data_IF_690111079857
#
_entry.id   IF_690111079857
#
_cell.length_a   1.000
_cell.length_b   1.000
_cell.length_c   1.000
_cell.angle_alpha   90.00
_cell.angle_beta   90.00
_cell.angle_gamma   90.00
#
_symmetry.space_group_name_H-M   'P 1'
#
loop_
_entity.id
_entity.type
_entity.pdbx_description
1 polymer ?
#
# COMPACT_ATOMS: atom_id res chain seq x y z
N UNK A 1 -4.54 12.88 -3.03
CA UNK A 1 -4.06 14.50 -3.97
C UNK A 1 -5.20 15.42 -4.40
N UNK A 2 -6.48 14.96 -4.42
CA UNK A 2 -7.22 16.09 -4.57
C UNK A 2 -6.98 17.30 -3.48
N UNK A 3 -6.63 17.17 -1.77
CA UNK A 3 -6.72 18.62 -1.31
C UNK A 3 -5.00 19.55 -1.68
N UNK A 4 -3.87 18.63 -2.58
CA UNK A 4 -3.15 19.21 -3.15
C UNK A 4 -2.76 19.67 -4.15
N UNK A 5 -4.28 20.28 -5.06
CA UNK A 5 -4.32 21.10 -5.79
C UNK A 5 -4.28 22.25 -5.43
N UNK A 6 -4.37 23.09 -4.36
CA UNK A 6 -3.64 24.53 -3.96
C UNK A 6 -2.59 24.89 -3.48
N UNK A 7 -2.19 25.88 -3.17
CA UNK A 7 -1.11 26.31 -2.21
C UNK A 7 -1.90 26.04 -0.25
N UNK A 8 -2.71 25.86 -0.19
CA UNK A 8 -3.31 26.28 0.94
C UNK A 8 -2.77 25.24 2.20
N UNK A 9 -2.57 23.98 1.68
CA UNK A 9 -1.81 23.23 2.40
C UNK A 9 -0.20 23.02 2.70
N UNK A 10 0.22 24.40 1.86
CA UNK A 10 2.12 24.02 1.99
C UNK A 10 2.89 24.02 3.25
N UNK A 11 2.22 23.63 4.29
CA UNK A 11 3.05 23.69 5.66
C UNK A 11 3.14 21.75 5.50
N UNK A 12 2.09 20.98 4.88
CA UNK A 12 2.56 19.91 4.51
C UNK A 12 3.30 19.63 3.29
N UNK A 13 4.51 18.91 3.92
CA UNK A 13 5.31 18.02 2.73
C UNK A 13 4.98 16.51 2.12
N UNK A 14 3.96 15.80 2.76
CA UNK A 14 3.91 14.87 1.95
C UNK A 14 2.30 14.23 3.11
N UNK A 15 1.84 12.89 2.81
CA UNK A 15 0.80 12.20 3.42
C UNK A 15 1.66 10.74 3.48
N UNK A 16 1.77 10.18 4.37
CA UNK A 16 1.77 8.93 4.49
C UNK A 16 0.63 8.09 5.02
N UNK A 17 0.09 7.09 3.82
CA UNK A 17 -1.21 6.69 4.00
C UNK A 17 -0.85 4.98 3.52
N UNK A 18 -1.58 4.00 4.43
CA UNK A 18 -2.07 2.63 4.09
C UNK A 18 -3.59 2.50 4.11
N UNK A 19 -4.19 1.91 3.67
CA UNK A 19 -6.12 1.27 3.27
C UNK A 19 -5.57 -0.37 4.09
N UNK A 20 -4.19 -0.74 4.52
CA UNK A 20 -3.72 -1.87 4.71
C UNK A 20 -3.52 -2.20 6.15
N UNK A 21 -3.32 -0.98 6.58
CA UNK A 21 -2.71 -0.93 8.03
C UNK A 21 -4.27 -1.19 9.05
N UNK A 22 -5.00 -2.41 9.02
CA UNK A 22 -6.25 -2.88 9.39
C UNK A 22 -5.74 -4.23 10.64
N UNK A 23 -6.53 -4.38 11.59
CA UNK A 23 -6.45 -5.73 11.99
C UNK A 23 -5.49 -7.01 11.34
N UNK A 24 -5.93 -7.14 10.07
CA UNK A 24 -5.70 -8.31 9.20
C UNK A 24 -4.27 -7.89 8.71
N UNK A 25 -3.43 -6.01 8.92
CA UNK A 25 -2.29 -6.43 9.16
C UNK A 25 -1.76 -6.71 10.23
N UNK A 26 -1.98 -6.66 11.45
CA UNK A 26 -1.65 -7.67 12.65
C UNK A 26 -1.83 -9.22 12.32
N UNK A 27 -2.57 -9.95 11.85
CA UNK A 27 -2.69 -10.79 11.68
C UNK A 27 -2.15 -11.75 10.59
N UNK A 28 -1.73 -11.35 9.84
CA UNK A 28 -0.71 -11.28 8.24
C UNK A 28 1.05 -11.34 8.66
N UNK A 29 1.30 -10.33 9.98
CA UNK A 29 2.47 -9.93 10.59
C UNK A 29 2.36 -11.45 11.74
N UNK A 30 1.21 -11.32 12.27
CA UNK A 30 1.49 -12.40 13.66
C UNK A 30 2.23 -13.99 13.40
N UNK A 31 3.12 -14.48 14.15
CA UNK A 31 3.72 -15.61 13.77
C UNK A 31 2.53 -16.81 14.90
N UNK A 32 1.47 -17.15 13.78
CA UNK A 32 1.06 -17.82 13.97
C UNK A 32 0.76 -18.75 12.89
N UNK A 33 1.43 -19.82 11.99
CA UNK A 33 1.00 -20.20 10.79
C UNK A 33 -0.04 -21.02 11.29
N UNK A 34 -0.41 -21.74 12.00
CA UNK A 34 -2.03 -22.86 12.11
C UNK A 34 -2.91 -22.13 12.07
N UNK A 35 -3.18 -20.57 12.01
CA UNK A 35 -4.06 -20.37 12.07
C UNK A 35 -5.32 -20.24 10.76
N UNK A 36 -6.31 -20.55 10.68
CA UNK A 36 -7.39 -20.87 9.99
C UNK A 36 -8.07 -20.21 8.98
N UNK A 37 -7.04 -19.25 8.17
CA UNK A 37 -7.11 -17.82 7.52
C UNK A 37 -6.61 -18.24 6.13
N UNK A 38 -7.87 -17.32 5.28
CA UNK A 38 -6.64 -18.00 4.01
C UNK A 38 -6.78 -16.18 3.89
N UNK A 39 -5.50 -15.50 3.00
CA UNK A 39 -5.63 -14.17 2.58
C UNK A 39 -5.76 -14.41 1.15
N UNK A 40 -6.81 -13.51 0.66
CA UNK A 40 -6.63 -13.16 -0.86
C UNK A 40 -5.88 -11.78 -1.35
N UNK A 41 -5.29 -11.55 -1.85
CA UNK A 41 -4.15 -10.30 -2.36
C UNK A 41 -4.32 -10.11 -3.61
N UNK A 42 -4.45 -8.47 -4.12
CA UNK A 42 -4.28 -7.87 -5.30
C UNK A 42 -2.84 -7.27 -5.36
N UNK A 43 -2.41 -7.96 -6.65
CA UNK A 43 -0.92 -6.80 -7.44
C UNK A 43 -1.62 -6.72 -8.60
N UNK A 44 -0.60 -5.25 -8.79
CA UNK A 44 -0.76 -4.85 -9.97
C UNK A 44 -0.40 -6.24 -11.26
N UNK A 45 -0.60 -5.68 -12.63
CA UNK A 45 -0.68 -6.76 -13.77
C UNK A 45 -0.04 -5.88 -14.61
N UNK A 46 1.21 -5.72 -15.27
CA UNK A 46 1.63 -4.90 -16.26
C UNK A 46 0.58 -5.11 -17.50
N UNK A 47 -0.09 -4.20 -17.83
CA UNK A 47 -0.54 -3.72 -19.42
C UNK A 47 -2.40 -4.49 -18.99
N UNK A 48 -2.70 -4.49 -17.82
CA UNK A 48 -4.37 -4.48 -17.23
C UNK A 48 -4.30 -3.86 -16.51
N UNK A 49 -6.08 -3.56 -16.71
CA UNK A 49 -6.49 -2.97 -15.36
C UNK A 49 -7.04 -3.81 -14.14
N UNK A 50 -6.72 -5.09 -14.59
CA UNK A 50 -7.56 -6.25 -13.93
C UNK A 50 -6.16 -6.59 -12.90
N UNK A 51 -5.82 -6.77 -11.66
CA UNK A 51 -5.10 -7.04 -10.74
C UNK A 51 -4.23 -8.49 -11.54
N UNK A 52 -3.67 -9.05 -10.38
CA UNK A 52 -3.48 -10.67 -9.97
C UNK A 52 -3.70 -10.62 -8.61
N UNK A 53 -4.56 -11.81 -9.13
CA UNK A 53 -4.95 -12.53 -7.24
C UNK A 53 -4.59 -13.42 -6.95
N UNK A 54 -4.07 -13.20 -6.08
CA UNK A 54 -3.10 -14.42 -5.41
C UNK A 54 -3.97 -15.12 -3.86
N UNK A 55 -4.46 -16.41 -3.88
CA UNK A 55 -4.47 -16.99 -2.72
C UNK A 55 -3.71 -17.90 -1.66
N UNK A 56 -3.65 -17.73 -0.03
CA UNK A 56 -2.74 -18.59 0.46
C UNK A 56 -3.24 -18.43 1.51
N UNK A 57 -3.17 -19.80 2.41
CA UNK A 57 -3.48 -20.08 3.62
C UNK A 57 -2.11 -19.44 4.45
N UNK A 58 -2.37 -19.06 5.91
CA UNK A 58 -1.42 -18.10 6.75
C UNK A 58 -0.68 -18.86 6.73
N UNK A 59 0.21 -20.32 6.71
CA UNK A 59 1.54 -20.42 6.70
C UNK A 59 2.41 -20.36 5.42
N UNK A 60 1.50 -20.31 4.20
CA UNK A 60 2.51 -19.93 2.96
C UNK A 60 2.39 -18.28 2.85
N UNK A 61 1.60 -17.56 3.59
CA UNK A 61 1.36 -16.41 3.43
C UNK A 61 2.40 -15.36 3.84
N UNK A 62 2.92 -14.32 3.67
CA UNK A 62 3.84 -13.52 3.46
C UNK A 62 3.74 -12.48 3.10
N UNK A 63 3.44 -11.16 4.64
CA UNK A 63 3.31 -9.75 4.01
C UNK A 63 4.49 -9.54 4.87
N UNK A 64 5.04 -8.11 4.56
CA UNK A 64 6.18 -6.86 5.02
C UNK A 64 5.24 -5.65 5.85
N UNK A 65 5.43 -5.28 6.77
CA UNK A 65 5.30 -4.19 7.65
C UNK A 65 4.65 -2.99 6.11
N UNK A 66 5.84 -2.41 5.08
CA UNK A 66 5.52 -1.74 4.38
C UNK A 66 4.75 -1.61 3.40
N UNK A 67 4.01 -3.06 2.98
CA UNK A 67 2.76 -3.50 1.99
C UNK A 67 1.88 -2.21 1.99
N UNK A 68 1.34 -2.05 1.04
CA UNK A 68 0.38 -0.94 0.91
C UNK A 68 0.74 0.13 1.35
N UNK A 69 1.77 0.48 1.71
CA UNK A 69 1.60 1.99 2.26
C UNK A 69 2.46 3.08 0.89
N UNK A 70 2.04 3.68 0.70
CA UNK A 70 1.73 5.30 0.01
C UNK A 70 2.87 6.35 0.88
N UNK A 71 2.97 7.35 -0.15
CA UNK A 71 3.75 8.70 0.24
C UNK A 71 3.58 9.06 -0.84
N UNK A 72 2.44 10.21 -0.02
CA UNK A 72 1.53 11.25 -1.18
C UNK A 72 2.03 12.16 -1.04
N UNK A 73 3.55 13.04 -2.11
CA UNK A 73 3.88 14.30 -2.28
C UNK A 73 3.34 15.20 -2.37
N UNK A 74 3.31 16.26 -1.50
CA UNK A 74 2.44 18.04 -2.06
C UNK A 74 3.50 18.93 -3.14
N UNK A 75 2.64 18.89 -4.48
CA UNK A 75 3.82 19.70 -5.04
C UNK A 75 3.79 21.14 -4.29
N UNK A 76 2.63 21.62 -3.75
CA UNK A 76 2.97 23.16 -2.98
C UNK A 76 3.66 23.02 -1.82
N UNK A 77 4.22 22.02 -1.56
CA UNK A 77 4.99 22.13 -0.13
C UNK A 77 6.34 23.06 0.37
N UNK A 78 6.07 23.92 0.86
CA UNK A 78 7.13 25.01 1.49
C UNK A 78 8.67 24.24 1.31
N UNK A 79 8.62 23.12 2.24
CA UNK A 79 9.39 22.48 2.39
C UNK A 79 8.99 21.09 1.94
N UNK A 80 9.70 20.28 0.84
CA UNK A 80 9.76 19.76 -0.15
C UNK A 80 10.13 18.12 0.33
N UNK A 81 9.67 17.47 0.79
CA UNK A 81 10.30 16.29 1.02
C UNK A 81 11.49 15.40 0.21
N UNK A 82 12.75 14.92 -0.13
CA UNK A 82 13.72 15.07 -1.31
C UNK A 82 12.85 13.25 -1.19
N UNK A 83 13.29 12.61 -2.25
CA UNK A 83 12.40 11.20 -3.16
C UNK A 83 12.40 10.71 -1.73
N UNK A 84 14.21 10.59 -1.86
CA UNK A 84 14.86 9.45 -1.43
C UNK A 84 15.20 9.22 0.54
N UNK A 85 14.35 10.41 0.68
CA UNK A 85 13.83 10.64 2.31
C UNK A 85 13.11 9.36 3.23
N UNK A 86 12.36 8.97 2.12
CA UNK A 86 11.71 7.61 3.04
C UNK A 86 11.48 6.78 1.43
N UNK A 87 12.25 6.73 0.33
CA UNK A 87 12.22 5.23 -0.74
C UNK A 87 12.74 4.29 0.52
N UNK A 88 11.87 3.25 -0.04
CA UNK A 88 11.89 2.15 0.47
C UNK A 88 11.54 0.75 -0.70
N UNK A 89 12.10 -0.32 -0.55
CA UNK A 89 12.11 -1.34 -1.91
C UNK A 89 9.95 -1.53 -1.79
N UNK A 90 9.18 -1.80 -0.96
CA UNK A 90 8.16 -2.05 -0.57
C UNK A 90 6.86 -1.10 -0.85
N UNK A 91 7.64 0.45 -1.06
CA UNK A 91 6.46 1.49 -0.47
C UNK A 91 6.19 2.14 -2.41
N UNK A 92 5.09 2.31 -2.04
CA UNK A 92 4.55 3.27 -2.99
C UNK A 92 4.77 4.94 -3.14
N UNK A 93 4.99 5.71 -4.29
CA UNK A 93 5.36 7.18 -3.93
C UNK A 93 4.19 7.69 -5.09
N UNK A 94 3.34 8.44 -4.63
CA UNK A 94 2.56 9.93 -5.95
C UNK A 94 3.07 10.76 -5.93
N UNK A 95 3.06 11.32 -6.43
CA UNK A 95 3.62 12.49 -7.33
C UNK A 95 2.71 13.10 -8.38
N UNK A 96 2.75 14.58 -8.28
CA UNK A 96 1.86 15.53 -9.29
C UNK A 96 2.85 15.91 -9.92
N UNK A 97 2.58 15.68 -11.24
CA UNK A 97 3.54 16.05 -12.44
C UNK A 97 2.73 17.64 -13.25
N UNK A 98 3.67 18.38 -13.51
CA UNK A 98 3.80 19.82 -13.69
C UNK A 98 2.00 20.36 -14.78
N UNK A 99 1.81 19.43 -15.22
CA UNK A 99 0.41 19.01 -16.39
C UNK A 99 -1.04 18.41 -15.11
N UNK A 100 -0.68 18.12 -14.15
CA UNK A 100 -1.27 17.74 -12.55
C UNK A 100 -1.90 16.19 -13.15
N UNK A 101 -1.05 15.70 -13.82
CA UNK A 101 -0.92 13.90 -13.76
C UNK A 101 -0.53 13.50 -12.60
N UNK A 102 -1.12 12.61 -12.27
CA UNK A 102 -0.40 12.41 -11.16
C UNK A 102 0.03 10.73 -11.71
N UNK A 103 1.44 10.66 -11.16
CA UNK A 103 2.65 9.49 -11.04
C UNK A 103 2.64 8.86 -10.21
N UNK A 104 2.79 7.54 -10.88
CA UNK A 104 3.55 6.36 -9.29
C UNK A 104 4.50 5.83 -9.74
N UNK A 105 5.14 5.72 -8.31
CA UNK A 105 6.55 4.73 -8.60
C UNK A 105 6.31 3.72 -7.70
N UNK A 106 5.88 2.70 -7.45
CA UNK A 106 5.61 1.05 -6.71
C UNK A 106 6.68 -0.02 -7.02
N UNK A 107 6.63 -1.09 -6.16
CA UNK A 107 6.92 -2.16 -6.34
C UNK A 107 6.17 -2.76 -7.70
N UNK A 108 6.70 -3.74 -8.07
CA UNK A 108 6.19 -4.63 -9.08
C UNK A 108 4.58 -5.44 -8.16
N UNK A 109 5.21 -6.08 -7.25
CA UNK A 109 4.37 -7.08 -6.42
C UNK A 109 3.70 -6.03 -5.46
N UNK A 110 3.63 -4.56 -5.66
CA UNK A 110 2.73 -3.95 -4.36
C UNK A 110 1.69 -3.93 -4.39
N UNK A 111 1.19 -4.55 -2.74
CA UNK A 111 0.27 -4.95 -2.41
C UNK A 111 -1.14 -3.77 -2.08
N UNK A 112 -2.02 -4.05 -3.37
CA UNK A 112 -3.28 -3.36 -3.57
C UNK A 112 -4.61 -3.20 -2.55
N UNK A 113 -4.29 -4.43 -2.18
CA UNK A 113 -5.93 -4.87 -1.34
C UNK A 113 -5.57 -6.63 -1.04
N UNK A 114 -6.14 -6.07 0.47
CA UNK A 114 -5.92 -7.54 0.69
C UNK A 114 -7.17 -7.97 1.50
N UNK A 115 -7.96 -9.43 1.22
CA UNK A 115 -8.94 -9.79 2.30
C UNK A 115 -8.23 -10.95 2.60
N UNK A 116 -9.56 -11.06 3.56
CA UNK A 116 -9.04 -12.64 4.66
C UNK A 116 -9.85 -13.21 5.27
N UNK A 117 -10.41 -14.34 5.42
CA UNK A 117 -11.51 -15.15 5.68
C UNK A 117 -10.87 -16.19 6.76
N UNK A 118 -11.59 -15.75 7.84
CA UNK A 118 -11.22 -17.20 9.10
C UNK A 118 -11.96 -18.25 8.59
N UNK A 119 -11.56 -19.45 9.02
CA UNK A 119 -12.85 -21.16 9.65
C UNK A 119 -12.58 -21.10 10.44
N UNK A 120 -14.10 -22.32 10.94
CA UNK A 120 -13.65 -22.71 11.84
C UNK A 120 -14.07 -24.17 11.68
N UNK A 121 -13.07 -25.07 12.08
CA UNK A 121 -14.01 -26.72 11.83
C UNK A 121 -14.89 -26.77 13.15
N UNK A 122 -16.44 -27.43 12.30
CA UNK A 122 -17.54 -27.25 13.19
C UNK A 122 -16.66 -29.02 13.40
N UNK A 123 -16.86 -29.04 15.17
CA UNK A 123 -16.95 -30.87 15.24
C UNK A 123 -18.04 -31.17 14.82
#
# INVERSE_FOLDING_TARGET
>A
MGLFCTPDYSDVSAVIYSSLATWGKVRALADNPSALTIYTTFTPRENSLYPKVHQAKKNDYIEHLADGLYILHNPFAKYPLPKETLSHPRVAQGYVESDGYVNFVAPEDFLLLRFLQSFNLKD
#
